data_IF_491832626370
#
_entry.id   IF_491832626370
#
_cell.length_a   1.000
_cell.length_b   1.000
_cell.length_c   1.000
_cell.angle_alpha   90.00
_cell.angle_beta   90.00
_cell.angle_gamma   90.00
#
_symmetry.space_group_name_H-M   'P 1'
#
loop_
_entity.id
_entity.type
_entity.pdbx_description
1 polymer ?
#
# COMPACT_ATOMS: atom_id res chain seq x y z
N UNK A 1 26.29 -1.88 35.22
CA UNK A 1 25.55 -2.81 34.96
C UNK A 1 24.73 -2.14 33.67
N UNK A 2 24.95 -2.35 32.85
CA UNK A 2 24.78 -1.90 31.38
C UNK A 2 23.02 -1.39 31.27
N UNK A 3 22.71 0.04 31.35
CA UNK A 3 21.68 0.12 31.21
C UNK A 3 21.29 0.08 29.63
N UNK A 4 20.10 -0.95 29.15
CA UNK A 4 19.42 -1.01 27.63
C UNK A 4 19.25 0.00 27.32
N UNK A 5 19.79 0.75 26.30
CA UNK A 5 19.88 2.07 25.67
C UNK A 5 18.24 1.16 24.36
N UNK A 6 17.04 1.74 24.73
CA UNK A 6 16.26 1.20 23.68
C UNK A 6 16.61 2.40 22.58
N UNK A 7 16.81 1.87 21.57
CA UNK A 7 16.90 3.07 20.20
C UNK A 7 16.21 3.54 20.07
N UNK A 8 15.53 4.92 19.45
CA UNK A 8 14.31 5.31 19.08
C UNK A 8 13.96 4.08 17.85
N UNK A 9 13.05 3.82 17.26
CA UNK A 9 12.25 3.25 15.90
C UNK A 9 12.33 4.55 15.04
N UNK A 10 13.70 4.54 14.57
CA UNK A 10 14.03 5.32 13.20
C UNK A 10 13.63 5.26 12.21
N UNK A 11 12.47 5.93 12.08
CA UNK A 11 11.52 5.64 10.74
C UNK A 11 12.35 5.66 9.62
N UNK A 12 13.01 5.05 8.17
CA UNK A 12 13.74 5.19 7.78
C UNK A 12 13.18 6.08 6.53
N UNK A 13 13.96 6.95 6.34
CA UNK A 13 14.14 8.36 5.32
C UNK A 13 13.25 8.03 4.15
N UNK A 14 12.91 8.62 3.54
CA UNK A 14 12.39 8.46 2.13
C UNK A 14 12.90 8.42 1.01
N UNK A 15 14.38 8.53 0.63
CA UNK A 15 15.27 8.24 0.40
C UNK A 15 15.23 6.90 0.26
N UNK A 16 15.26 6.07 1.33
CA UNK A 16 16.06 4.84 1.88
C UNK A 16 14.86 4.02 1.12
N UNK A 17 13.94 4.22 1.56
CA UNK A 17 12.88 3.72 1.14
C UNK A 17 12.52 3.45 -0.44
N UNK A 18 12.53 4.48 -1.35
CA UNK A 18 12.81 4.96 -2.49
C UNK A 18 13.84 3.79 -2.91
N UNK A 19 14.70 3.59 -2.49
CA UNK A 19 16.09 3.02 -3.02
C UNK A 19 15.64 1.49 -2.64
N UNK A 20 15.04 0.60 -1.52
CA UNK A 20 14.51 -0.04 -1.46
C UNK A 20 13.92 -0.75 -2.07
N UNK A 21 12.66 0.10 -2.44
CA UNK A 21 11.48 -0.23 -3.68
C UNK A 21 12.39 0.00 -4.74
N UNK A 22 12.94 0.46 -5.59
CA UNK A 22 13.96 -0.19 -6.14
C UNK A 22 14.83 -1.20 -6.48
N UNK A 23 15.24 -1.74 -5.50
CA UNK A 23 15.73 -3.05 -5.20
C UNK A 23 14.99 -4.08 -5.70
N UNK A 24 14.00 -3.66 -4.84
CA UNK A 24 12.89 -4.62 -5.06
C UNK A 24 12.35 -5.03 -6.45
N UNK A 25 11.87 -3.53 -7.15
CA UNK A 25 11.76 -4.13 -8.13
C UNK A 25 12.31 -3.80 -9.67
N UNK A 26 13.56 -4.09 -8.95
CA UNK A 26 14.65 -4.71 -9.80
C UNK A 26 15.41 -5.75 -10.22
N UNK A 27 14.63 -6.62 -11.22
CA UNK A 27 14.92 -8.40 -11.16
C UNK A 27 14.04 -8.95 -12.22
N UNK A 28 14.22 -10.33 -12.05
CA UNK A 28 13.34 -11.20 -12.71
C UNK A 28 12.21 -11.70 -11.55
N UNK A 29 11.28 -11.39 -11.63
CA UNK A 29 10.23 -11.46 -10.35
C UNK A 29 10.33 -10.27 -9.03
N UNK A 30 9.12 -9.98 -8.99
CA UNK A 30 8.77 -8.76 -7.94
C UNK A 30 8.93 -9.65 -6.78
N UNK A 31 10.05 -9.12 -5.42
CA UNK A 31 10.04 -9.82 -4.01
C UNK A 31 8.45 -8.93 -3.20
N UNK A 32 7.06 -9.38 -3.85
CA UNK A 32 6.31 -8.54 -3.33
C UNK A 32 5.86 -8.95 -1.71
N UNK A 33 6.46 -9.44 -0.89
CA UNK A 33 7.01 -9.76 0.28
C UNK A 33 7.48 -8.10 0.95
N UNK A 34 8.49 -8.28 -0.01
CA UNK A 34 9.60 -7.23 0.45
C UNK A 34 8.87 -5.61 0.34
N UNK A 35 8.08 -5.81 -1.01
CA UNK A 35 7.53 -4.54 -1.71
C UNK A 35 6.36 -4.20 -0.83
N UNK A 36 5.61 -5.64 -0.05
CA UNK A 36 4.39 -4.80 1.24
C UNK A 36 5.04 -4.70 2.54
N UNK A 37 6.29 -4.82 2.86
CA UNK A 37 6.48 -4.57 3.89
C UNK A 37 7.40 -3.28 3.92
N UNK A 38 7.78 -2.82 3.10
CA UNK A 38 7.77 -1.11 3.01
C UNK A 38 7.03 -0.39 3.25
N UNK A 39 5.74 -0.52 2.20
CA UNK A 39 4.89 0.15 1.65
C UNK A 39 3.55 0.25 2.74
N UNK A 40 3.67 -1.12 3.55
CA UNK A 40 2.29 -1.03 4.33
C UNK A 40 2.46 -0.21 5.56
N UNK A 41 3.84 0.08 5.87
CA UNK A 41 4.04 0.29 6.99
C UNK A 41 4.45 1.85 7.05
N UNK A 42 3.91 2.13 6.13
CA UNK A 42 4.25 4.09 5.72
C UNK A 42 2.63 4.67 5.79
N UNK A 43 2.57 5.81 6.26
CA UNK A 43 1.40 6.49 6.44
C UNK A 43 0.94 7.78 4.58
N UNK A 44 0.02 8.00 4.67
CA UNK A 44 0.07 8.60 3.29
C UNK A 44 1.09 9.79 3.09
N UNK A 45 0.96 10.79 4.25
CA UNK A 45 2.16 12.06 3.69
C UNK A 45 3.60 10.88 3.52
N UNK A 46 3.98 10.19 4.06
CA UNK A 46 5.46 9.28 4.12
C UNK A 46 5.56 8.83 2.63
N UNK A 47 4.08 8.02 1.98
CA UNK A 47 4.01 7.92 0.96
C UNK A 47 4.25 8.60 -0.28
N UNK A 48 3.89 10.03 -0.12
CA UNK A 48 4.07 10.92 -0.97
C UNK A 48 5.28 11.64 -0.60
N UNK A 49 6.48 11.94 0.36
CA UNK A 49 7.23 12.14 0.58
C UNK A 49 8.68 10.67 -0.43
N UNK A 50 7.83 9.89 -0.55
CA UNK A 50 9.01 8.41 -1.02
C UNK A 50 8.40 8.72 -2.44
N UNK A 51 7.45 9.18 -2.83
CA UNK A 51 7.32 9.20 -4.54
C UNK A 51 7.86 10.03 -4.84
N UNK A 52 8.21 11.78 -4.58
CA UNK A 52 9.12 12.60 -4.65
C UNK A 52 10.27 11.94 -4.89
N UNK A 53 11.35 11.24 -3.66
CA UNK A 53 12.12 11.24 -3.20
C UNK A 53 12.88 10.24 -4.94
N UNK A 54 11.70 9.30 -4.79
CA UNK A 54 12.15 8.35 -6.16
C UNK A 54 11.90 8.69 -7.18
N UNK A 55 11.33 10.05 -7.44
CA UNK A 55 11.34 10.95 -8.99
C UNK A 55 12.42 11.58 -9.04
N UNK A 56 12.71 12.37 -7.72
CA UNK A 56 14.39 12.91 -7.81
C UNK A 56 15.63 12.13 -8.22
N UNK A 57 15.81 10.55 -7.77
CA UNK A 57 16.65 9.67 -7.40
C UNK A 57 16.85 9.28 -8.44
N UNK A 58 16.16 8.76 -9.85
CA UNK A 58 15.59 7.83 -10.97
C UNK A 58 14.82 8.84 -11.78
N UNK A 59 14.89 9.83 -11.77
CA UNK A 59 13.91 10.65 -12.94
C UNK A 59 12.58 9.95 -13.78
N UNK A 60 12.06 9.11 -12.61
CA UNK A 60 11.00 7.79 -12.65
C UNK A 60 9.93 8.30 -12.39
N UNK A 61 8.49 7.89 -12.53
CA UNK A 61 7.57 7.84 -11.80
C UNK A 61 7.32 6.62 -11.38
N UNK A 62 7.29 6.73 -9.84
CA UNK A 62 7.10 5.13 -8.61
C UNK A 62 5.95 4.92 -8.88
N UNK A 63 4.94 5.28 -9.04
CA UNK A 63 3.27 4.78 -9.63
C UNK A 63 3.88 3.44 -10.97
N UNK A 64 4.03 4.34 -12.29
CA UNK A 64 4.12 3.98 -13.51
C UNK A 64 5.43 2.75 -13.32
N UNK A 65 6.36 2.65 -12.51
CA UNK A 65 7.23 1.62 -12.37
C UNK A 65 6.68 0.50 -11.53
N UNK A 66 5.83 0.73 -10.77
CA UNK A 66 5.03 -0.56 -10.33
C UNK A 66 4.23 -1.07 -11.60
N UNK A 67 3.44 -0.42 -11.66
CA UNK A 67 2.25 -0.81 -12.77
C UNK A 67 2.97 -1.37 -13.96
N UNK A 68 5.07 -1.31 -14.28
CA UNK A 68 5.12 -1.87 -15.33
C UNK A 68 5.98 -3.34 -14.88
N UNK A 69 6.36 -3.13 -13.35
CA UNK A 69 6.84 -4.46 -12.70
C UNK A 69 5.14 -5.21 -12.18
N UNK A 70 4.32 -4.55 -11.75
CA UNK A 70 3.50 -6.16 -10.84
C UNK A 70 2.62 -6.15 -12.12
N UNK A 71 1.57 -7.62 -11.48
CA UNK A 71 0.55 -7.35 -12.74
C UNK A 71 -0.82 -7.86 -11.82
N UNK A 72 -1.48 -8.09 -12.34
CA UNK A 72 -2.80 -8.63 -11.83
C UNK A 72 -3.60 -7.70 -10.55
N UNK A 73 -3.97 -8.92 -9.63
CA UNK A 73 -4.44 -8.24 -8.27
C UNK A 73 -3.87 -7.58 -7.16
N UNK A 74 -2.35 -8.14 -7.60
CA UNK A 74 -1.68 -7.73 -6.64
C UNK A 74 -1.42 -6.42 -6.70
N UNK A 75 -0.90 -5.93 -8.38
CA UNK A 75 -0.78 -4.27 -8.78
C UNK A 75 -2.20 -3.50 -8.86
N UNK A 76 -3.15 -4.48 -8.50
CA UNK A 76 -4.45 -3.04 -8.02
C UNK A 76 -4.13 -3.10 -6.87
N UNK A 77 -3.96 -3.46 -5.79
CA UNK A 77 -4.17 -3.07 -4.45
C UNK A 77 -2.75 -2.41 -3.83
N UNK A 78 -1.94 -2.45 -4.62
CA UNK A 78 -0.30 -1.86 -4.28
C UNK A 78 -0.74 -0.14 -5.36
N UNK A 79 -1.45 0.11 -6.63
CA UNK A 79 -1.73 1.08 -6.88
C UNK A 79 -2.75 1.80 -6.01
N UNK A 80 -4.11 1.09 -5.82
CA UNK A 80 -4.32 1.78 -4.96
C UNK A 80 -4.38 2.47 -3.56
N UNK A 81 -2.94 1.34 -2.74
CA UNK A 81 -2.97 1.80 -1.82
C UNK A 81 -2.07 3.34 -1.64
N UNK A 82 -1.11 3.32 -2.93
CA UNK A 82 0.22 4.11 -3.41
C UNK A 82 -0.86 5.46 -3.51
N UNK A 83 -2.09 5.49 -3.43
CA UNK A 83 -2.56 7.18 -3.85
C UNK A 83 -3.02 7.68 -2.55
N UNK A 84 -3.44 8.69 -2.66
CA UNK A 84 -4.09 9.55 -1.71
C UNK A 84 -5.41 8.90 -1.28
N UNK A 85 -5.69 8.97 0.10
CA UNK A 85 -7.48 9.11 0.37
C UNK A 85 -8.42 9.17 -1.00
N UNK A 86 -8.32 10.25 -1.35
CA UNK A 86 -9.58 11.44 -2.43
C UNK A 86 -9.13 10.50 -3.40
N UNK A 87 -7.64 9.91 -4.02
CA UNK A 87 -7.96 9.71 -5.52
C UNK A 87 -8.52 7.96 -5.37
N UNK A 88 -7.83 7.46 -4.40
CA UNK A 88 -7.93 6.04 -3.99
C UNK A 88 -9.93 5.92 -4.09
N UNK A 89 -10.67 6.84 -3.53
CA UNK A 89 -11.98 6.87 -3.47
C UNK A 89 -12.55 6.70 -4.99
N UNK A 90 -12.24 7.96 -5.51
CA UNK A 90 -13.01 8.50 -6.97
C UNK A 90 -12.50 6.60 -7.79
N UNK A 91 -10.92 6.25 -7.34
CA UNK A 91 -11.03 5.35 -8.18
C UNK A 91 -11.93 3.87 -7.96
N UNK A 92 -11.71 3.61 -6.72
CA UNK A 92 -13.01 2.79 -5.62
C UNK A 92 -14.21 2.91 -6.59
N UNK A 93 -14.75 4.35 -5.99
CA UNK A 93 -16.00 4.68 -6.42
C UNK A 93 -16.39 4.55 -8.03
N UNK A 94 -15.69 4.87 -8.99
CA UNK A 94 -15.56 4.88 -10.34
C UNK A 94 -15.56 3.03 -10.93
N UNK A 95 -14.78 2.09 -10.19
CA UNK A 95 -14.69 0.69 -10.85
C UNK A 95 -16.22 0.42 -9.91
N UNK A 96 -16.22 0.22 -8.69
CA UNK A 96 -17.79 0.30 -8.59
C UNK A 96 -19.35 0.56 -9.03
N UNK A 97 -19.07 1.47 -9.71
CA UNK A 97 -20.19 2.21 -10.86
C UNK A 97 -20.06 0.92 -12.12
N UNK A 98 -18.66 0.66 -12.18
CA UNK A 98 -18.62 0.30 -13.56
C UNK A 98 -19.28 -1.39 -13.70
N UNK A 99 -19.51 -1.96 -12.39
CA UNK A 99 -19.98 -3.22 -12.09
C UNK A 99 -20.60 -3.30 -10.79
N UNK A 100 -21.87 -2.56 -10.97
CA UNK A 100 -22.72 -2.22 -9.46
C UNK A 100 -23.23 -3.72 -9.01
N UNK A 101 -23.71 -4.33 -9.71
CA UNK A 101 -24.09 -5.76 -9.40
C UNK A 101 -23.20 -6.85 -8.27
N UNK A 102 -21.76 -6.41 -8.95
CA UNK A 102 -20.95 -7.29 -8.08
C UNK A 102 -20.27 -6.26 -7.32
N UNK A 103 -19.88 -5.24 -7.23
CA UNK A 103 -19.13 -3.74 -6.58
C UNK A 103 -19.88 -3.70 -5.74
N UNK A 104 -20.99 -3.26 -5.47
CA UNK A 104 -21.67 -2.44 -4.31
C UNK A 104 -21.51 -2.72 -2.74
N UNK A 105 -20.84 -3.62 -2.44
CA UNK A 105 -20.02 -3.82 -1.09
C UNK A 105 -18.69 -2.48 -1.33
N UNK A 106 -18.45 -2.31 -2.37
CA UNK A 106 -17.10 -1.56 -2.07
C UNK A 106 -18.33 0.35 -2.04
N UNK A 107 -18.57 0.21 -2.33
CA UNK A 107 -19.45 1.97 -1.97
C UNK A 107 -20.18 1.68 -0.88
N UNK A 108 -20.77 0.32 -0.21
CA UNK A 108 -20.88 0.17 0.91
C UNK A 108 -19.99 0.64 2.21
N UNK A 109 -18.85 -0.26 2.20
CA UNK A 109 -17.34 0.33 2.46
C UNK A 109 -16.91 1.75 2.86
N UNK A 110 -16.68 2.26 1.33
CA UNK A 110 -16.65 4.05 1.48
C UNK A 110 -17.59 4.80 1.98
N UNK A 111 -18.87 4.29 1.88
CA UNK A 111 -19.66 5.22 2.92
C UNK A 111 -19.95 5.18 4.21
N UNK A 112 -19.41 3.99 4.78
CA UNK A 112 -19.57 3.25 6.29
C UNK A 112 -17.99 3.45 7.00
N UNK A 113 -16.86 3.82 6.11
CA UNK A 113 -15.65 4.19 6.61
C UNK A 113 -15.76 5.38 6.39
N UNK A 114 -16.11 6.39 7.51
CA UNK A 114 -15.54 7.49 8.15
C UNK A 114 -13.62 7.38 8.52
N UNK A 115 -13.28 7.56 7.21
CA UNK A 115 -11.40 8.08 7.47
C UNK A 115 -11.15 8.10 8.30
N UNK A 116 -10.05 7.29 8.93
CA UNK A 116 -9.44 7.79 10.42
C UNK A 116 -8.25 9.24 9.66
N UNK A 117 -8.73 10.40 9.45
CA UNK A 117 -7.42 11.52 9.77
C UNK A 117 -6.58 11.55 10.94
N UNK A 118 -6.06 9.88 11.33
CA UNK A 118 -4.78 10.36 12.48
C UNK A 118 -3.53 10.66 11.73
N UNK A 119 -2.51 10.78 12.48
CA UNK A 119 -1.41 11.18 12.39
C UNK A 119 -0.60 10.11 12.60
N UNK A 120 -1.17 9.20 13.23
CA UNK A 120 -0.56 7.83 13.94
C UNK A 120 -0.85 6.54 12.84
N UNK A 121 -0.28 5.95 12.67
CA UNK A 121 -0.60 4.12 12.24
C UNK A 121 -0.55 3.36 12.98
N UNK A 122 -1.27 2.93 13.33
CA UNK A 122 -1.21 1.86 14.21
C UNK A 122 -0.30 0.81 13.50
N UNK A 123 0.53 0.65 13.99
CA UNK A 123 1.35 -0.66 13.77
C UNK A 123 1.06 -2.32 13.48
N UNK A 124 0.42 -2.62 14.35
CA UNK A 124 -0.36 -3.65 14.72
C UNK A 124 -1.62 -3.81 13.92
N UNK A 125 -2.31 -3.02 13.65
CA UNK A 125 -3.65 -3.10 12.45
C UNK A 125 -2.59 -3.12 11.18
N UNK A 126 -1.88 -2.74 10.41
CA UNK A 126 -1.05 -2.69 9.34
C UNK A 126 -0.40 -3.84 9.36
N UNK A 127 0.10 -4.53 10.35
CA UNK A 127 0.43 -6.08 10.31
C UNK A 127 -0.24 -6.76 9.92
N UNK A 128 -1.08 -6.98 10.89
CA UNK A 128 -2.50 -7.65 10.42
C UNK A 128 -3.08 -7.48 9.02
N UNK A 129 -3.53 -6.51 8.93
CA UNK A 129 -3.76 -6.13 7.42
C UNK A 129 -2.71 -6.00 6.30
N UNK A 130 -1.15 -6.21 6.41
CA UNK A 130 -0.33 -6.69 4.91
C UNK A 130 -0.06 -8.31 5.50
N UNK A 131 -0.75 -9.02 6.56
CA UNK A 131 -0.79 -10.52 6.82
C UNK A 131 -2.05 -11.15 5.80
N UNK A 132 -3.23 -10.66 6.33
CA UNK A 132 -4.11 -11.07 5.55
C UNK A 132 -3.99 -10.29 4.14
N UNK A 133 -3.62 -9.27 3.48
CA UNK A 133 -3.17 -9.45 1.94
C UNK A 133 -2.19 -11.03 1.65
N UNK A 134 -1.22 -10.68 2.42
CA UNK A 134 -0.10 -11.89 1.67
C UNK A 134 -0.79 -13.02 1.85
N UNK A 135 -1.50 -13.47 2.52
CA UNK A 135 -2.43 -14.76 2.84
C UNK A 135 -3.51 -14.96 1.30
N UNK A 136 -3.92 -13.99 1.17
CA UNK A 136 -4.83 -13.85 0.07
C UNK A 136 -4.14 -13.65 -1.43
N UNK A 137 -2.89 -12.92 -1.56
CA UNK A 137 -2.51 -13.12 -2.81
C UNK A 137 -1.87 -14.70 -3.19
N UNK A 138 -1.42 -15.61 -1.89
CA UNK A 138 -0.64 -16.69 -2.41
C UNK A 138 -2.09 -17.57 -2.70
N UNK A 139 -2.93 -17.55 -1.55
CA UNK A 139 -4.08 -18.39 -2.16
C UNK A 139 -5.25 -18.40 -3.39
N UNK A 140 -4.78 -17.27 -4.38
CA UNK A 140 -5.36 -17.15 -5.82
C UNK A 140 -6.84 -16.82 -4.95
N UNK A 141 -7.49 -16.05 -3.69
CA UNK A 141 -8.46 -16.00 -3.56
C UNK A 141 -9.05 -15.07 -3.03
N UNK A 142 -8.82 -14.09 -4.59
CA UNK A 142 -9.45 -13.03 -4.64
C UNK A 142 -10.55 -13.19 -4.51
N UNK A 143 -11.27 -13.11 -3.31
CA UNK A 143 -13.03 -12.53 -3.49
C UNK A 143 -13.28 -11.23 -3.49
N UNK A 144 -13.94 -10.53 -4.07
CA UNK A 144 -13.82 -8.59 -3.10
C UNK A 144 -13.89 -8.42 -1.76
N UNK A 145 -14.81 -9.65 -0.81
CA UNK A 145 -14.92 -9.81 0.29
C UNK A 145 -13.07 -9.11 1.67
N UNK A 146 -12.20 -9.69 0.85
CA UNK A 146 -11.10 -9.68 1.56
C UNK A 146 -9.90 -8.21 1.11
N UNK A 147 -10.46 -7.80 -0.15
CA UNK A 147 -9.51 -6.36 -0.39
C UNK A 147 -10.57 -5.01 0.34
N UNK A 148 -11.59 -5.76 0.56
CA UNK A 148 -12.31 -4.15 1.51
C UNK A 148 -12.12 -3.86 2.80
N UNK A 149 -11.87 -4.84 3.45
CA UNK A 149 -11.19 -5.47 4.92
C UNK A 149 -10.09 -4.55 4.89
N UNK A 150 -9.05 -4.55 3.84
CA UNK A 150 -7.39 -4.00 3.50
C UNK A 150 -7.22 -3.03 3.88
N UNK A 151 -8.56 -1.64 3.08
CA UNK A 151 -8.33 -0.33 3.31
C UNK A 151 -9.54 0.25 4.16
N UNK A 152 -8.85 1.05 5.12
CA UNK A 152 -9.21 2.01 6.11
C UNK A 152 -9.67 2.95 5.09
#
# INVERSE_FOLDING_TARGET
MESVQCAPDVVPSPREDAEKIRNVVQGFGTHEKALISVIWHRNTAQRQLIKQAYQELYNEDLIKRLESELTGDFEKVVYRWMHDPVDRDAILAHAALKNLSQNYKILIALVSTHRYDGSEINASLASSEANILHDAIKEKAFNHEDVIRIFP
#
